data_IF_559894601838
#
_entry.id   IF_559894601838
#
_cell.length_a   1.000
_cell.length_b   1.000
_cell.length_c   1.000
_cell.angle_alpha   90.00
_cell.angle_beta   90.00
_cell.angle_gamma   90.00
#
_symmetry.space_group_name_H-M   'P 1'
#
loop_
_entity.id
_entity.type
_entity.pdbx_description
1 polymer ?
#
# COMPACT_ATOMS: atom_id res chain seq x y z
N UNK A 1 15.57 -17.82 3.50
CA UNK A 1 15.63 -16.68 4.65
C UNK A 1 14.60 -16.76 5.41
N UNK A 2 14.23 -16.97 6.84
CA UNK A 2 13.61 -17.36 7.69
C UNK A 2 12.50 -16.13 7.82
N UNK A 3 11.47 -15.55 7.33
CA UNK A 3 10.46 -14.73 7.43
C UNK A 3 10.29 -14.41 9.11
N UNK A 4 9.88 -13.11 9.27
CA UNK A 4 9.64 -13.35 10.69
C UNK A 4 7.85 -13.36 11.21
N UNK A 5 7.60 -13.58 12.42
CA UNK A 5 6.42 -14.16 12.66
C UNK A 5 5.04 -12.96 12.43
N UNK A 6 5.36 -11.73 12.14
CA UNK A 6 4.09 -10.68 11.70
C UNK A 6 4.61 -11.18 10.31
N UNK A 7 5.47 -11.44 9.36
CA UNK A 7 5.52 -11.48 8.03
C UNK A 7 4.85 -12.84 7.51
N UNK A 8 4.70 -13.81 8.44
CA UNK A 8 3.85 -15.17 8.55
C UNK A 8 2.27 -14.94 8.70
N UNK A 9 2.07 -14.53 9.80
CA UNK A 9 0.53 -12.99 10.42
C UNK A 9 0.12 -12.98 9.37
N UNK A 10 0.68 -11.98 8.55
CA UNK A 10 0.03 -11.31 7.72
C UNK A 10 -0.30 -11.57 6.35
N UNK A 11 0.53 -12.58 6.01
CA UNK A 11 0.48 -13.82 4.59
C UNK A 11 -0.66 -14.26 5.08
N UNK A 12 -0.72 -14.84 5.71
CA UNK A 12 -2.41 -15.94 6.55
C UNK A 12 -3.07 -15.05 6.37
N UNK A 13 -3.39 -13.89 7.06
CA UNK A 13 -4.53 -12.93 6.47
C UNK A 13 -4.79 -12.38 5.44
N UNK A 14 -4.17 -12.37 4.69
CA UNK A 14 -4.20 -11.69 3.02
C UNK A 14 -4.99 -13.08 2.29
N UNK A 15 -4.05 -14.28 2.56
CA UNK A 15 -4.30 -15.52 1.54
C UNK A 15 -5.58 -16.05 1.57
N UNK A 16 -6.64 -16.07 3.40
CA UNK A 16 -7.42 -16.49 3.60
C UNK A 16 -8.68 -15.47 3.22
N UNK A 17 -8.26 -14.29 2.71
CA UNK A 17 -9.25 -13.53 2.10
C UNK A 17 -8.91 -13.69 0.18
N UNK A 18 -8.21 -14.08 -0.31
CA UNK A 18 -8.21 -13.97 -1.72
C UNK A 18 -8.65 -15.74 -2.33
N UNK A 19 -8.95 -15.58 -3.55
CA UNK A 19 -9.42 -16.80 -4.38
C UNK A 19 -8.69 -16.56 -5.66
N UNK A 20 -9.01 -17.11 -6.55
CA UNK A 20 -8.64 -17.28 -7.86
C UNK A 20 -6.87 -17.03 -8.17
N UNK A 21 -6.89 -15.99 -9.56
CA UNK A 21 -6.13 -14.96 -9.91
C UNK A 21 -5.42 -14.62 -8.85
N UNK A 22 -5.55 -13.65 -8.59
CA UNK A 22 -5.46 -12.81 -7.12
C UNK A 22 -4.14 -13.71 -6.05
N UNK A 23 -5.20 -15.19 -5.79
CA UNK A 23 -4.11 -15.80 -4.35
C UNK A 23 -3.45 -16.85 -4.83
N UNK A 24 -3.02 -16.99 -6.03
CA UNK A 24 -2.01 -17.89 -6.57
C UNK A 24 -0.83 -16.74 -7.24
N UNK A 25 -1.54 -15.35 -7.62
CA UNK A 25 -0.37 -14.01 -7.45
C UNK A 25 0.34 -14.02 -6.41
N UNK A 26 -0.71 -13.42 -4.73
CA UNK A 26 -0.12 -13.56 -3.75
C UNK A 26 0.77 -14.78 -3.33
N UNK A 27 0.64 -16.08 -3.74
CA UNK A 27 1.51 -17.16 -3.31
C UNK A 27 2.97 -16.91 -3.51
N UNK A 28 3.03 -16.90 -4.80
CA UNK A 28 4.14 -16.67 -5.98
C UNK A 28 4.85 -15.93 -5.44
N UNK A 29 4.04 -14.73 -5.19
CA UNK A 29 5.00 -13.36 -4.53
C UNK A 29 5.78 -13.67 -3.46
N UNK A 30 4.73 -14.22 -1.84
CA UNK A 30 5.17 -15.10 -0.87
C UNK A 30 6.15 -16.02 -0.99
N UNK A 31 5.97 -16.57 -2.00
CA UNK A 31 7.34 -17.97 -1.45
C UNK A 31 8.48 -17.44 -2.55
N UNK A 32 8.55 -16.40 -3.08
CA UNK A 32 10.07 -16.04 -3.69
C UNK A 32 10.84 -15.43 -2.91
N UNK A 33 12.08 -16.52 -2.86
CA UNK A 33 13.04 -15.63 -2.08
C UNK A 33 14.20 -14.35 -2.64
N UNK A 34 14.28 -14.59 -4.07
CA UNK A 34 15.06 -13.44 -4.07
C UNK A 34 13.72 -12.10 -3.99
N UNK A 35 12.27 -11.92 -3.98
CA UNK A 35 11.81 -10.94 -3.59
C UNK A 35 11.91 -10.84 -2.16
N UNK A 36 12.32 -11.40 -1.15
CA UNK A 36 12.07 -11.59 0.06
C UNK A 36 13.47 -10.71 0.56
N UNK A 37 14.79 -11.22 -0.46
CA UNK A 37 15.81 -10.74 -0.21
C UNK A 37 15.86 -8.97 -0.42
N UNK A 38 15.24 -8.87 -1.61
CA UNK A 38 15.47 -7.64 -1.99
C UNK A 38 14.52 -6.63 -0.94
N UNK A 39 13.33 -6.99 -0.27
CA UNK A 39 12.31 -6.36 0.31
C UNK A 39 13.33 -6.34 1.65
N UNK A 40 13.96 -7.28 2.14
CA UNK A 40 14.46 -6.92 2.98
C UNK A 40 15.94 -6.12 3.53
N UNK A 41 16.92 -6.18 2.33
CA UNK A 41 17.84 -5.37 1.70
C UNK A 41 17.36 -3.61 1.56
N UNK A 42 16.12 -4.01 1.28
CA UNK A 42 15.59 -2.17 0.65
C UNK A 42 15.12 -1.99 2.06
N UNK A 43 14.78 -2.37 3.24
CA UNK A 43 14.70 -2.10 4.43
C UNK A 43 15.89 -1.77 5.61
N UNK A 44 17.20 -2.30 5.10
CA UNK A 44 17.86 -1.80 5.72
C UNK A 44 18.89 -0.60 4.77
N UNK A 45 18.65 -0.22 3.53
CA UNK A 45 18.93 0.99 3.64
C UNK A 45 18.56 2.04 3.91
N UNK A 46 16.91 1.82 3.65
CA UNK A 46 16.19 2.62 4.05
C UNK A 46 16.35 3.04 5.70
N UNK A 47 16.61 2.29 6.48
CA UNK A 47 16.59 2.36 8.30
C UNK A 47 18.03 2.50 8.12
N UNK A 48 19.15 1.82 7.97
CA UNK A 48 20.45 1.84 8.32
C UNK A 48 21.40 2.97 7.81
N UNK A 49 21.34 3.07 6.39
CA UNK A 49 21.58 4.13 5.76
C UNK A 49 21.39 5.40 5.47
N UNK A 50 19.90 5.63 5.48
CA UNK A 50 19.15 6.76 5.17
C UNK A 50 18.62 7.20 6.45
N UNK A 51 18.08 6.54 7.06
CA UNK A 51 17.48 7.41 8.65
C UNK A 51 15.92 7.20 8.13
N UNK A 52 15.09 6.94 6.99
CA UNK A 52 14.00 6.33 7.30
C UNK A 52 13.23 4.91 7.90
N UNK A 53 12.36 5.56 7.89
CA UNK A 53 11.28 4.46 7.96
C UNK A 53 11.09 3.24 7.82
N UNK A 54 10.49 2.14 8.53
CA UNK A 54 10.47 0.94 7.10
C UNK A 54 9.79 1.37 6.10
N UNK A 55 10.66 0.45 5.07
CA UNK A 55 10.52 0.24 3.28
C UNK A 55 10.58 -1.70 3.87
N UNK A 56 10.65 -2.30 4.44
CA UNK A 56 10.70 -3.80 4.67
C UNK A 56 9.36 -4.78 4.20
N UNK A 57 9.37 -6.25 4.43
CA UNK A 57 8.33 -6.79 3.83
C UNK A 57 7.28 -6.86 5.05
N UNK A 58 7.18 -6.35 6.01
CA UNK A 58 6.04 -6.17 6.48
C UNK A 58 5.59 -4.93 6.65
N UNK A 59 5.69 -3.51 5.84
CA UNK A 59 5.49 -2.53 5.54
C UNK A 59 4.58 -2.76 3.90
N UNK A 60 5.19 -3.88 3.38
CA UNK A 60 4.23 -3.61 1.44
C UNK A 60 3.73 -4.86 1.96
N UNK A 61 3.58 -5.79 2.69
CA UNK A 61 2.43 -6.86 2.97
C UNK A 61 1.21 -6.25 3.92
N UNK A 62 1.38 -5.03 4.80
CA UNK A 62 0.78 -3.77 5.05
C UNK A 62 -0.32 -3.02 4.63
N UNK A 63 0.95 -2.40 3.10
CA UNK A 63 -0.05 -1.72 2.33
C UNK A 63 -0.67 -2.47 0.82
N UNK A 64 -0.04 -3.55 1.05
CA UNK A 64 -1.05 -4.78 0.07
C UNK A 64 -2.24 -4.57 0.41
N UNK A 65 -2.86 -5.12 2.36
CA UNK A 65 -3.49 -5.74 2.91
C UNK A 65 -4.72 -4.84 2.86
N UNK A 66 -3.95 -3.74 3.30
CA UNK A 66 -5.01 -1.97 3.15
C UNK A 66 -5.68 -2.40 1.94
N UNK A 67 -4.62 -1.71 0.68
CA UNK A 67 -5.57 -1.61 -1.39
C UNK A 67 -6.16 -2.83 -0.75
N UNK A 68 -6.14 -3.89 -0.58
CA UNK A 68 -7.29 -5.40 -1.13
C UNK A 68 -8.72 -4.75 -0.10
N UNK A 69 -8.57 -4.45 1.06
CA UNK A 69 -10.07 -4.32 2.08
C UNK A 69 -10.31 -2.90 1.44
N UNK A 70 -9.64 -1.95 0.69
CA UNK A 70 -10.50 -0.83 0.27
C UNK A 70 -10.84 -1.30 -1.10
N UNK A 71 -9.89 -2.15 -1.80
CA UNK A 71 -10.77 -3.07 -2.97
C UNK A 71 -11.87 -3.31 -2.43
N UNK A 72 -12.32 -4.45 -1.83
CA UNK A 72 -13.29 -5.49 -1.23
C UNK A 72 -14.36 -4.44 -1.26
N UNK A 73 -14.48 -3.36 -0.54
CA UNK A 73 -15.19 -2.36 0.02
C UNK A 73 -15.80 -1.72 -1.57
N UNK A 74 -15.14 -1.01 -2.29
CA UNK A 74 -15.81 -0.66 -3.70
C UNK A 74 -16.18 -1.68 -4.28
N UNK A 75 -15.54 -3.22 -4.47
CA UNK A 75 -16.51 -4.22 -5.13
C UNK A 75 -17.84 -4.07 -4.82
N UNK A 76 -18.02 -4.70 -3.31
CA UNK A 76 -19.04 -4.96 -2.63
C UNK A 76 -19.96 -3.90 -2.61
N UNK A 77 -19.93 -2.65 -3.22
CA UNK A 77 -20.89 -1.46 -3.36
C UNK A 77 -20.87 -1.67 -4.88
N UNK A 78 -20.58 -2.26 -5.71
CA UNK A 78 -20.78 -2.52 -6.98
C UNK A 78 -19.96 -1.46 -7.98
N UNK A 79 -19.02 -0.92 -7.46
CA UNK A 79 -18.68 0.22 -8.27
C UNK A 79 -17.13 -0.86 -8.95
N UNK A 80 -17.10 -0.42 -10.36
CA UNK A 80 -16.17 -1.07 -11.47
C UNK A 80 -14.99 -0.26 -11.34
N UNK A 81 -14.25 -1.21 -11.60
CA UNK A 81 -12.66 -0.68 -11.86
C UNK A 81 -12.18 -0.82 -13.07
N UNK A 82 -10.73 -0.09 -13.09
CA UNK A 82 -10.45 0.20 -14.73
C UNK A 82 -10.69 -0.78 -15.75
N UNK A 83 -10.51 -1.53 -15.14
CA UNK A 83 -10.27 -2.77 -16.35
C UNK A 83 -11.45 -3.65 -16.35
N UNK A 84 -12.16 -3.31 -15.67
CA UNK A 84 -13.79 -3.74 -16.32
C UNK A 84 -14.20 -2.79 -16.87
N UNK A 85 -14.34 -1.53 -16.55
CA UNK A 85 -14.98 -0.21 -17.45
C UNK A 85 -13.92 -0.12 -18.57
N UNK A 86 -13.05 -0.58 -19.03
CA UNK A 86 -12.62 -0.90 -20.42
C UNK A 86 -12.23 -2.43 -20.73
N UNK A 87 -13.18 -2.99 -20.21
CA UNK A 87 -13.78 -4.04 -21.01
C UNK A 87 -12.26 -5.29 -21.38
N UNK A 88 -11.10 -4.96 -20.69
CA UNK A 88 -10.49 -5.29 -21.09
C UNK A 88 -9.49 -7.00 -19.87
N UNK A 89 -10.52 -6.71 -18.74
CA UNK A 89 -10.19 -7.23 -17.47
C UNK A 89 -11.43 -7.60 -16.78
N UNK A 90 -11.38 -8.24 -15.29
CA UNK A 90 -12.24 -8.87 -14.81
C UNK A 90 -11.73 -8.29 -13.15
N UNK A 91 -13.01 -7.74 -12.01
CA UNK A 91 -12.46 -7.66 -10.69
C UNK A 91 -11.35 -8.10 -10.21
N UNK A 92 -11.54 -9.59 -10.80
CA UNK A 92 -9.97 -10.54 -10.18
C UNK A 92 -8.73 -9.62 -11.02
N UNK A 93 -8.80 -9.58 -12.05
CA UNK A 93 -7.31 -8.96 -12.58
C UNK A 93 -7.02 -7.50 -12.58
N UNK A 94 -8.31 -6.80 -11.76
CA UNK A 94 -7.83 -5.41 -11.05
C UNK A 94 -7.41 -5.59 -9.80
N UNK A 95 -7.91 -6.63 -8.71
CA UNK A 95 -7.10 -7.29 -7.71
C UNK A 95 -6.21 -7.63 -7.93
N UNK A 96 -5.37 -8.61 -9.14
CA UNK A 96 -4.38 -8.60 -9.28
C UNK A 96 -3.46 -7.82 -9.43
N UNK A 97 -3.71 -6.75 -10.04
CA UNK A 97 -3.11 -5.48 -10.47
C UNK A 97 -2.56 -4.18 -8.91
N UNK A 98 -3.72 -4.65 -7.93
CA UNK A 98 -2.81 -4.05 -6.97
C UNK A 98 -2.50 -4.99 -6.02
N UNK A 99 -2.50 -6.45 -6.25
CA UNK A 99 -1.52 -7.29 -5.30
C UNK A 99 -0.39 -6.77 -5.57
N UNK A 100 0.10 -6.47 -7.03
CA UNK A 100 1.54 -6.58 -7.96
C UNK A 100 2.03 -5.14 -7.32
N UNK A 101 1.49 -4.55 -7.52
CA UNK A 101 1.31 -3.14 -7.05
C UNK A 101 2.58 -2.87 -5.47
N UNK A 102 1.30 -3.14 -5.05
CA UNK A 102 1.46 -2.71 -3.43
C UNK A 102 2.07 -3.26 -2.62
N UNK A 103 2.47 -5.02 -3.40
CA UNK A 103 3.88 -5.74 -3.02
C UNK A 103 5.29 -5.44 -3.13
N UNK A 104 5.40 -4.50 -4.52
CA UNK A 104 6.34 -4.25 -5.36
C UNK A 104 6.81 -2.69 -5.13
N UNK A 105 6.01 -2.30 -4.86
CA UNK A 105 6.10 -0.37 -5.04
C UNK A 105 7.10 0.31 -4.47
N UNK A 106 7.82 -0.05 -3.40
CA UNK A 106 9.07 0.07 -3.06
C UNK A 106 10.45 -0.29 -3.26
N UNK A 107 10.44 -1.33 -3.95
CA UNK A 107 12.09 -2.09 -4.63
C UNK A 107 12.64 -1.23 -4.52
N UNK A 108 12.59 -0.55 -5.44
CA UNK A 108 13.70 0.65 -5.13
C UNK A 108 14.23 1.30 -4.12
N UNK A 109 13.77 1.29 -2.67
CA UNK A 109 14.30 1.68 -2.02
C UNK A 109 15.40 0.84 -1.66
N UNK A 110 15.68 -0.06 -2.18
CA UNK A 110 16.88 -0.99 -1.95
C UNK A 110 17.99 -0.48 -3.05
N UNK A 111 18.05 0.57 -3.73
CA UNK A 111 19.00 1.58 -4.25
C UNK A 111 18.91 2.78 -3.49
N UNK A 112 18.00 3.47 -4.05
CA UNK A 112 17.94 4.82 -3.11
C UNK A 112 16.57 5.54 -2.96
N UNK A 113 16.40 6.68 -2.07
CA UNK A 113 15.40 7.44 -1.87
C UNK A 113 14.29 8.23 -2.77
N UNK A 114 15.97 8.23 -3.64
CA UNK A 114 15.30 9.40 -4.37
C UNK A 114 14.51 8.69 -6.08
N UNK A 115 13.63 9.13 -6.56
CA UNK A 115 13.24 8.21 -7.41
C UNK A 115 12.95 6.59 -7.55
N UNK A 116 12.83 6.23 -5.84
CA UNK A 116 12.40 4.94 -5.81
C UNK A 116 11.18 4.27 -6.72
N UNK A 117 10.36 4.70 -6.65
CA UNK A 117 9.17 4.56 -7.66
C UNK A 117 9.64 4.04 -9.03
N UNK A 118 10.50 4.91 -9.45
CA UNK A 118 10.80 4.83 -11.17
C UNK A 118 11.90 3.45 -10.78
N UNK A 119 12.52 3.78 -9.70
CA UNK A 119 13.67 2.21 -9.73
C UNK A 119 13.03 0.70 -9.58
N UNK A 120 11.74 1.28 -9.08
CA UNK A 120 10.94 0.08 -7.96
C UNK A 120 10.32 -0.77 -9.32
N UNK A 121 9.55 0.12 -10.52
CA UNK A 121 9.38 -0.70 -11.79
C UNK A 121 10.06 -1.45 -12.68
N UNK A 122 11.65 -0.81 -12.83
CA UNK A 122 12.33 -1.67 -13.40
C UNK A 122 12.64 -2.78 -12.35
N UNK A 123 12.90 -3.09 -11.48
CA UNK A 123 13.44 -3.77 -10.22
C UNK A 123 11.75 -4.68 -10.05
N UNK A 124 10.65 -4.75 -10.30
CA UNK A 124 9.35 -5.21 -10.38
C UNK A 124 9.04 -5.67 -11.57
N UNK A 125 9.09 -5.35 -12.59
CA UNK A 125 9.10 -6.01 -14.22
C UNK A 125 9.34 -7.68 -14.35
N UNK A 126 10.21 -7.91 -13.86
CA UNK A 126 10.45 -9.47 -13.89
C UNK A 126 9.79 -10.29 -13.41
N UNK A 127 9.60 -10.11 -12.19
CA UNK A 127 8.79 -10.73 -11.37
C UNK A 127 7.03 -10.49 -11.97
N UNK A 128 6.41 -9.43 -11.92
CA UNK A 128 5.40 -8.96 -12.31
C UNK A 128 5.02 -10.03 -13.93
N UNK A 129 6.12 -9.80 -14.55
CA UNK A 129 6.24 -11.09 -15.99
C UNK A 129 5.65 -12.42 -15.46
N UNK A 130 7.02 -13.07 -14.69
CA UNK A 130 7.26 -14.62 -14.15
C UNK A 130 5.71 -14.90 -13.69
N UNK A 131 4.75 -13.89 -12.70
CA UNK A 131 3.70 -14.04 -12.25
C UNK A 131 2.68 -13.96 -13.19
N UNK A 132 2.64 -13.68 -14.06
CA UNK A 132 0.97 -13.11 -15.05
C UNK A 132 1.67 -13.98 -16.19
N UNK A 133 2.34 -14.91 -16.48
CA UNK A 133 2.71 -16.11 -17.34
C UNK A 133 2.34 -17.35 -16.75
N UNK A 134 2.43 -17.24 -14.99
CA UNK A 134 1.84 -18.82 -14.51
C UNK A 134 0.09 -18.18 -14.15
N UNK A 135 -0.38 -17.03 -13.90
CA UNK A 135 -1.84 -17.37 -13.79
C UNK A 135 -2.57 -16.94 -15.01
N UNK A 136 -1.94 -16.45 -16.19
CA UNK A 136 -2.94 -16.35 -17.02
C UNK A 136 -2.83 -16.99 -18.66
N UNK A 137 -3.12 -17.08 -19.77
CA UNK A 137 -2.91 -18.17 -21.06
C UNK A 137 -1.66 -17.65 -21.32
N UNK A 138 -1.07 -18.14 -22.20
CA UNK A 138 0.03 -17.69 -23.04
C UNK A 138 -0.64 -16.27 -24.07
N UNK A 139 -1.47 -17.05 -24.64
CA UNK A 139 -2.39 -16.14 -25.82
C UNK A 139 -3.18 -14.62 -25.18
N UNK A 140 -3.18 -14.08 -24.16
CA UNK A 140 -3.90 -13.37 -23.14
C UNK A 140 -2.81 -12.44 -22.93
N UNK A 141 -2.31 -11.82 -24.27
CA UNK A 141 -1.36 -10.52 -24.22
C UNK A 141 -1.81 -9.42 -24.08
N UNK A 142 -3.30 -8.83 -24.53
CA UNK A 142 -3.68 -7.71 -24.08
C UNK A 142 -4.03 -7.54 -22.40
N UNK A 143 -4.49 -8.66 -22.02
CA UNK A 143 -5.24 -8.79 -20.26
C UNK A 143 -3.99 -8.81 -19.53
N UNK A 144 -2.47 -9.46 -20.00
CA UNK A 144 -1.11 -8.81 -19.58
C UNK A 144 -0.74 -7.82 -19.57
N UNK A 145 -1.00 -6.84 -20.56
CA UNK A 145 -0.75 -5.72 -20.65
C UNK A 145 -1.15 -4.67 -20.00
N UNK A 146 -2.56 -5.55 -20.06
CA UNK A 146 -3.62 -4.01 -18.84
C UNK A 146 -3.50 -4.13 -17.83
N UNK A 147 -3.03 -5.93 -16.82
CA UNK A 147 -2.60 -5.68 -15.63
C UNK A 147 -1.53 -5.21 -15.17
N UNK A 148 -0.38 -5.26 -15.95
CA UNK A 148 0.88 -4.50 -16.19
C UNK A 148 1.04 -3.61 -15.93
N UNK A 149 0.47 -2.75 -16.79
CA UNK A 149 0.41 -1.38 -17.03
C UNK A 149 -0.44 -0.91 -15.63
N UNK A 150 -1.52 -1.19 -15.53
CA UNK A 150 -2.19 -0.61 -14.12
C UNK A 150 -1.31 -0.92 -12.87
N UNK A 151 -0.68 -2.19 -12.50
CA UNK A 151 0.20 -2.14 -11.89
C UNK A 151 1.22 -1.44 -11.43
N UNK A 152 2.30 -0.89 -12.58
CA UNK A 152 2.92 -0.03 -12.83
C UNK A 152 2.47 1.31 -12.49
N UNK A 153 1.76 1.83 -12.90
CA UNK A 153 0.50 3.05 -12.69
C UNK A 153 0.45 2.68 -11.23
N UNK A 154 0.38 1.77 -10.37
CA UNK A 154 0.18 1.89 -8.63
C UNK A 154 1.39 2.21 -8.23
N UNK A 155 2.38 1.62 -8.80
CA UNK A 155 4.01 1.78 -8.36
C UNK A 155 4.36 2.98 -8.72
N UNK A 156 4.29 3.68 -10.17
CA UNK A 156 4.67 4.70 -10.19
C UNK A 156 4.01 5.87 -9.36
N UNK A 157 2.66 6.19 -9.20
CA UNK A 157 2.38 6.97 -8.22
C UNK A 157 2.00 7.09 -6.47
N UNK A 158 2.62 6.08 -6.13
CA UNK A 158 2.38 5.30 -4.68
C UNK A 158 2.60 6.79 -3.76
N UNK A 159 3.79 7.68 -3.75
CA UNK A 159 4.20 8.67 -3.17
C UNK A 159 3.40 9.62 -3.13
N UNK A 160 2.47 10.01 -4.56
CA UNK A 160 1.65 11.36 -4.69
C UNK A 160 2.40 12.32 -4.88
N UNK A 161 3.55 11.96 -5.73
CA UNK A 161 4.35 13.26 -6.36
C UNK A 161 4.06 13.65 -7.78
N UNK A 162 3.38 12.29 -8.49
CA UNK A 162 2.87 11.71 -9.48
C UNK A 162 1.63 11.68 -9.59
N UNK A 163 0.54 11.96 -10.74
CA UNK A 163 -0.39 11.91 -11.37
C UNK A 163 -1.02 10.23 -11.40
N UNK A 164 -2.06 10.03 -11.17
CA UNK A 164 -2.45 8.26 -11.16
C UNK A 164 -3.86 8.99 -11.70
N UNK A 165 -4.68 7.95 -12.72
CA UNK A 165 -5.97 8.18 -12.86
C UNK A 165 -6.60 6.73 -12.60
N UNK A 166 -6.49 5.38 -12.52
CA UNK A 166 -7.42 4.36 -12.02
C UNK A 166 -7.51 4.50 -10.81
N UNK A 167 -8.51 3.95 -10.28
CA UNK A 167 -8.85 3.65 -9.06
C UNK A 167 -8.14 2.30 -8.37
N UNK A 168 -7.69 1.71 -9.42
CA UNK A 168 -6.58 0.50 -8.89
C UNK A 168 -5.22 1.10 -8.65
N UNK A 169 -4.91 1.92 -8.98
CA UNK A 169 -3.76 2.82 -8.81
C UNK A 169 -4.38 3.62 -7.18
N UNK A 170 -5.24 4.37 -7.37
CA UNK A 170 -5.93 4.77 -6.38
C UNK A 170 -5.77 4.74 -4.93
N UNK A 171 -6.40 3.22 -5.08
CA UNK A 171 -6.07 2.10 -3.83
C UNK A 171 -4.94 1.64 -3.14
N UNK A 172 -3.59 1.50 -4.53
CA UNK A 172 -2.46 0.92 -3.89
C UNK A 172 -2.08 2.93 -3.35
N UNK A 173 -2.15 3.83 -3.70
CA UNK A 173 -1.44 4.90 -3.08
C UNK A 173 -2.39 5.37 -1.45
N UNK A 174 -3.03 4.93 -1.12
CA UNK A 174 -3.86 5.54 -0.07
C UNK A 174 -3.83 4.03 0.36
N UNK A 175 -3.52 3.12 0.26
CA UNK A 175 -3.13 1.54 0.85
C UNK A 175 -1.91 1.79 1.73
N UNK A 176 -0.57 2.24 1.00
CA UNK A 176 0.39 2.76 1.19
C UNK A 176 0.57 3.70 2.49
N UNK A 177 -0.02 4.75 1.82
CA UNK A 177 -0.51 5.96 2.86
C UNK A 177 -0.68 5.68 4.20
N UNK A 178 -1.67 4.73 4.26
CA UNK A 178 -2.84 4.26 5.31
C UNK A 178 -1.16 3.24 6.77
N UNK A 179 -0.24 2.77 6.22
CA UNK A 179 0.66 2.07 6.94
C UNK A 179 1.65 3.40 7.80
N UNK A 180 0.44 4.28 8.75
CA UNK A 180 1.34 4.86 9.86
C UNK A 180 1.55 4.51 11.28
N UNK A 181 0.36 3.41 11.70
CA UNK A 181 0.25 2.88 12.74
C UNK A 181 1.77 2.95 13.66
N UNK A 182 1.96 3.39 15.00
CA UNK A 182 2.44 4.01 15.77
C UNK A 182 4.22 2.29 16.14
N UNK A 183 3.58 1.42 15.52
CA UNK A 183 4.27 0.28 14.89
C UNK A 183 5.44 0.09 14.01
N UNK A 184 5.36 1.68 13.01
CA UNK A 184 5.94 2.04 12.21
C UNK A 184 7.39 2.78 12.80
N UNK A 185 6.94 4.03 13.71
CA UNK A 185 7.83 5.12 13.83
C UNK A 185 8.33 5.02 14.78
N UNK A 186 8.61 3.83 15.58
CA UNK A 186 9.84 2.94 16.80
C UNK A 186 10.89 2.63 15.80
N UNK A 187 11.39 2.37 14.79
CA UNK A 187 12.40 2.00 14.13
C UNK A 187 13.34 3.36 14.19
N UNK A 188 13.51 3.99 13.84
CA UNK A 188 14.28 4.77 13.73
C UNK A 188 14.89 5.98 14.74
N UNK A 189 13.54 6.00 15.64
CA UNK A 189 14.02 6.45 17.29
C UNK A 189 15.07 5.44 18.02
N UNK A 190 15.21 4.39 17.78
CA UNK A 190 16.88 3.85 18.58
C UNK A 190 17.51 3.77 17.59
N UNK A 191 17.89 4.21 16.58
CA UNK A 191 19.15 4.30 16.31
C UNK A 191 20.00 6.24 15.89
N UNK A 192 18.96 6.97 16.79
CA UNK A 192 18.99 8.40 16.53
C UNK A 192 18.82 9.17 17.59
N UNK A 193 19.94 9.23 18.43
CA UNK A 193 19.85 10.20 19.52
C UNK A 193 20.10 11.80 19.61
N UNK A 194 19.82 12.61 18.19
CA UNK A 194 20.33 13.43 18.24
C UNK A 194 18.54 14.35 17.51
N UNK A 195 18.21 15.44 18.17
CA UNK A 195 16.83 16.07 17.00
C UNK A 195 16.80 16.50 16.41
N UNK A 196 16.18 16.69 14.95
CA UNK A 196 16.61 16.96 13.68
C UNK A 196 14.83 17.07 13.25
N UNK A 197 15.56 18.39 12.01
CA UNK A 197 13.77 18.92 11.38
C UNK A 197 12.76 17.90 11.11
N UNK A 198 12.81 16.15 11.91
CA UNK A 198 11.83 15.78 11.12
C UNK A 198 10.89 15.22 12.78
N UNK A 199 10.96 15.39 13.82
CA UNK A 199 11.04 15.78 15.15
C UNK A 199 9.64 15.19 15.38
N UNK A 200 8.68 16.32 14.63
CA UNK A 200 7.07 16.35 14.62
C UNK A 200 6.37 15.08 14.05
N UNK A 201 7.57 14.90 12.78
CA UNK A 201 6.48 13.72 11.55
C UNK A 201 6.84 12.27 12.61
N UNK A 202 7.68 11.86 13.18
CA UNK A 202 8.02 10.70 13.92
C UNK A 202 7.15 10.84 15.09
N UNK A 203 6.95 12.33 16.23
CA UNK A 203 6.01 12.49 17.05
C UNK A 203 4.51 12.18 17.06
N UNK A 204 4.34 12.88 16.10
CA UNK A 204 2.82 12.41 15.30
C UNK A 204 2.78 11.28 14.95
N UNK A 205 3.60 10.25 14.01
CA UNK A 205 3.14 9.29 13.34
C UNK A 205 3.28 8.09 15.50
N UNK A 206 3.84 8.12 16.00
CA UNK A 206 3.61 7.57 16.88
C UNK A 206 2.66 7.91 17.93
N UNK A 207 1.81 8.53 17.63
CA UNK A 207 0.30 8.94 18.14
C UNK A 207 -0.76 8.25 17.88
N UNK A 208 -0.39 7.71 16.20
CA UNK A 208 -1.54 7.14 15.77
C UNK A 208 -1.34 5.47 16.05
N UNK A 209 -2.64 5.26 16.68
CA UNK A 209 -2.99 4.17 17.40
C UNK A 209 -3.85 3.01 16.63
N UNK A 210 -4.55 3.21 15.70
CA UNK A 210 -5.44 2.21 14.37
C UNK A 210 -5.69 3.12 13.23
N UNK A 211 -5.33 2.30 12.35
CA UNK A 211 -6.40 3.17 11.01
C UNK A 211 -7.14 1.89 10.95
N UNK A 212 -8.44 2.32 10.50
CA UNK A 212 -9.08 1.38 10.10
C UNK A 212 -10.17 1.53 8.75
N UNK A 213 -10.64 0.30 8.34
CA UNK A 213 -11.28 0.16 6.61
C UNK A 213 -12.60 -0.08 7.20
N UNK A 214 -14.11 0.43 6.61
CA UNK A 214 -15.07 -0.17 6.62
C UNK A 214 -16.59 0.32 5.72
N UNK A 215 -17.27 -0.17 5.65
CA UNK A 215 -18.44 0.82 5.11
C UNK A 215 -18.56 1.83 5.76
N UNK A 216 -18.64 3.05 4.97
CA UNK A 216 -19.28 4.27 5.16
C UNK A 216 -21.25 4.41 5.46
N UNK A 217 -21.00 5.56 5.61
CA UNK A 217 -22.41 5.36 5.70
C UNK A 217 -23.22 6.44 5.13
N UNK A 218 -22.51 7.25 3.73
CA UNK A 218 -22.97 8.45 2.66
C UNK A 218 -22.29 7.60 1.55
N UNK A 219 -20.73 7.18 1.72
CA UNK A 219 -19.62 6.66 0.60
C UNK A 219 -19.27 5.06 1.10
N UNK A 220 -18.92 4.41 -0.30
CA UNK A 220 -18.76 3.08 0.07
C UNK A 220 -17.72 2.48 1.01
N UNK A 221 -16.66 3.39 1.68
CA UNK A 221 -14.96 3.43 2.36
C UNK A 221 -15.23 4.38 3.22
N UNK A 222 -15.43 3.96 5.04
CA UNK A 222 -15.16 5.25 5.98
C UNK A 222 -13.63 4.41 6.20
N UNK A 223 -12.77 5.37 6.46
CA UNK A 223 -11.59 4.86 7.03
C UNK A 223 -11.78 5.78 8.44
N UNK A 224 -11.11 5.15 9.34
CA UNK A 224 -10.84 6.17 10.58
C UNK A 224 -9.97 5.68 11.41
N UNK A 225 -9.19 7.24 11.66
CA UNK A 225 -7.78 6.99 12.77
C UNK A 225 -7.85 7.27 13.71
N UNK A 226 -8.10 6.48 14.99
CA UNK A 226 -7.44 6.84 16.36
C UNK A 226 -6.14 7.47 16.85
N UNK A 227 -6.05 8.35 17.30
CA UNK A 227 -4.65 8.76 18.06
C UNK A 227 -4.57 8.62 19.38
N UNK A 228 -3.82 8.53 20.03
CA UNK A 228 -3.46 8.60 21.67
C UNK A 228 -3.25 10.22 22.08
N UNK A 229 -3.34 11.36 20.81
CA UNK A 229 -3.04 12.79 20.91
C UNK A 229 -3.19 13.52 19.92
N UNK A 230 -3.83 15.04 19.86
CA UNK A 230 -3.79 15.55 18.85
C UNK A 230 -2.89 16.18 18.01
N UNK A 231 -1.55 15.64 18.34
CA UNK A 231 -0.17 16.12 17.53
C UNK A 231 -0.41 15.22 16.21
N UNK A 232 -1.45 14.02 16.80
CA UNK A 232 -1.07 13.20 15.19
C UNK A 232 -2.32 13.05 14.02
N UNK A 233 -3.00 14.22 14.57
CA UNK A 233 -3.29 15.25 13.23
C UNK A 233 -2.93 16.11 12.09
N UNK A 234 -1.54 15.83 12.43
CA UNK A 234 -0.38 16.28 12.01
C UNK A 234 0.07 15.31 10.98
N UNK A 235 -0.32 13.75 11.44
CA UNK A 235 -0.09 13.11 9.87
C UNK A 235 -1.15 12.71 9.29
N UNK A 236 -2.25 12.98 9.52
CA UNK A 236 -3.33 12.75 8.80
C UNK A 236 -3.08 14.34 7.56
N UNK A 237 -3.15 15.44 7.54
CA UNK A 237 -3.14 16.87 7.15
C UNK A 237 -2.13 16.82 6.49
N UNK A 238 -0.93 16.57 6.46
CA UNK A 238 0.49 16.34 5.92
C UNK A 238 1.25 15.03 5.28
N UNK A 239 0.04 13.93 5.50
CA UNK A 239 0.63 12.60 4.85
C UNK A 239 -0.46 11.90 3.79
N UNK A 240 -1.54 11.92 5.14
CA UNK A 240 -2.54 10.89 4.58
C UNK A 240 -3.57 11.65 3.73
N UNK A 241 -4.10 12.80 4.28
CA UNK A 241 -5.39 13.57 3.48
C UNK A 241 -4.42 13.64 1.77
N UNK A 242 -3.22 14.59 2.10
CA UNK A 242 -2.54 15.17 0.29
C UNK A 242 -2.65 13.70 -0.25
N UNK A 243 -2.03 12.00 0.16
CA UNK A 243 -2.30 11.45 -0.78
C UNK A 243 -4.05 10.76 -1.22
N UNK A 244 -5.14 10.65 0.03
CA UNK A 244 -6.26 10.79 -0.56
C UNK A 244 -6.51 11.80 -1.56
N UNK A 245 -6.19 12.93 -1.24
CA UNK A 245 -6.70 14.44 -1.97
C UNK A 245 -6.02 13.94 -3.73
N UNK A 246 -5.06 13.30 -3.67
CA UNK A 246 -4.66 13.31 -5.38
C UNK A 246 -5.24 11.48 -5.82
N UNK A 247 -5.93 10.85 -4.96
CA UNK A 247 -6.30 9.44 -5.24
C UNK A 247 -7.37 9.61 -6.08
N UNK A 248 -7.58 8.98 -7.22
CA UNK A 248 -8.94 9.02 -8.08
C UNK A 248 -9.83 8.17 -7.08
N UNK A 249 -9.56 7.55 -6.35
CA UNK A 249 -10.84 7.02 -4.85
C UNK A 249 -11.18 8.16 -4.47
N UNK A 250 -10.76 9.05 -4.38
CA UNK A 250 -11.42 10.04 -3.52
C UNK A 250 -12.86 10.79 -3.08
N UNK A 251 -13.76 10.11 -4.43
CA UNK A 251 -15.13 10.62 -3.98
C UNK A 251 -15.90 9.66 -3.22
N UNK A 252 -15.39 8.15 -3.32
CA UNK A 252 -15.59 7.16 -2.53
C UNK A 252 -15.67 6.96 -0.91
N UNK A 253 -14.88 8.17 -0.65
CA UNK A 253 -14.02 7.87 0.82
C UNK A 253 -15.09 8.76 1.40
N UNK A 254 -15.01 8.50 3.02
CA UNK A 254 -15.30 9.38 4.28
C UNK A 254 -13.96 8.89 4.86
N UNK A 255 -13.53 10.03 5.63
CA UNK A 255 -11.90 9.92 6.64
C UNK A 255 -13.02 10.72 7.70
N UNK A 256 -12.11 9.98 9.36
CA UNK A 256 -12.97 10.32 10.17
C UNK A 256 -11.39 10.32 10.73
N UNK A 257 -11.14 11.24 11.94
CA UNK A 257 -9.75 11.37 12.94
C UNK A 257 -9.53 11.59 14.05
N UNK A 258 -9.73 11.04 15.50
CA UNK A 258 -9.96 11.78 16.34
C UNK A 258 -9.29 11.13 17.50
N UNK A 259 -9.22 12.04 18.70
CA UNK A 259 -8.68 11.08 19.91
C UNK A 259 -9.13 10.23 20.44
N UNK A 260 -9.13 9.36 21.01
CA UNK A 260 -9.44 7.87 21.38
C UNK A 260 -10.34 8.66 22.57
N UNK A 261 -11.61 8.43 22.76
CA UNK A 261 -12.53 8.95 23.87
C UNK A 261 -13.22 10.27 23.47
N UNK A 262 -12.44 11.01 22.21
CA UNK A 262 -13.29 11.87 21.81
C UNK A 262 -14.23 12.02 20.51
N UNK A 263 -14.91 12.65 20.46
CA UNK A 263 -15.79 13.08 19.26
C UNK A 263 -14.48 12.84 17.89
N UNK A 264 -14.89 12.54 16.92
CA UNK A 264 -14.17 12.28 15.61
C UNK A 264 -14.36 13.05 14.64
N UNK A 265 -13.41 13.96 14.31
CA UNK A 265 -13.24 15.25 13.19
C UNK A 265 -13.66 14.49 12.05
N UNK A 266 -14.45 14.70 11.52
CA UNK A 266 -14.92 14.83 9.65
C UNK A 266 -13.67 15.35 8.35
N UNK A 267 -13.18 14.70 7.97
CA UNK A 267 -12.84 15.40 6.80
C UNK A 267 -13.33 15.27 5.35
N UNK A 268 -14.19 13.99 5.22
CA UNK A 268 -14.39 13.86 3.95
C UNK A 268 -16.13 13.35 3.86
#
# INVERSE_FOLDING_TARGET
MNKSAKQKSMEQRILKRLKGKPLEAARLLFANPDLQALQEYANVVSIKRLGFNDHGPVHMRKAMFNSMRMFELLHDAGIEMNLEKEGVGTAEDSLTAVILASFLHDLGMSIARDSHEILSIQLALPYMDAILDKILEPDEYMRKTAIRSIAIEGIYGHMATRRIHSLEAGLVLIGDGSDMEKGRARIPTILSMEPRVGDIHRTSASSIQKVSFGKGTEKPISIKVLMSSSVGFFQIEEVFYPKIKNSPVKPYIELYAGVIDEELLRYL
#
